data_IF_774679398934
#
_entry.id   IF_774679398934
#
_cell.length_a   1.000
_cell.length_b   1.000
_cell.length_c   1.000
_cell.angle_alpha   90.00
_cell.angle_beta   90.00
_cell.angle_gamma   90.00
#
_symmetry.space_group_name_H-M   'P 1'
#
loop_
_entity.id
_entity.type
_entity.pdbx_description
1 polymer ?
#
# COMPACT_ATOMS: atom_id res chain seq x y z
N UNK A 1 25.52 -6.55 -0.08
CA UNK A 1 24.76 -5.06 -0.87
C UNK A 1 23.73 -5.46 -1.78
N UNK A 2 24.39 -6.49 -2.61
CA UNK A 2 23.33 -7.53 -3.75
C UNK A 2 22.25 -7.50 -3.12
N UNK A 3 22.16 -8.34 -2.35
CA UNK A 3 20.81 -8.43 -1.56
C UNK A 3 19.47 -7.60 -1.14
N UNK A 4 20.12 -6.21 -0.84
CA UNK A 4 19.73 -5.35 -0.67
C UNK A 4 18.72 -4.17 -2.03
N UNK A 5 19.93 -4.83 -3.45
CA UNK A 5 19.23 -3.80 -4.58
C UNK A 5 18.40 -4.64 -5.44
N UNK A 6 18.63 -6.18 -5.02
CA UNK A 6 17.77 -7.21 -6.43
C UNK A 6 16.93 -7.84 -4.97
N UNK A 7 16.80 -8.24 -3.31
CA UNK A 7 15.70 -8.71 -2.68
C UNK A 7 14.72 -7.87 -2.37
N UNK A 8 14.98 -6.45 -2.22
CA UNK A 8 13.73 -5.60 -1.71
C UNK A 8 12.95 -5.28 -3.00
N UNK A 9 13.12 -5.24 -3.91
CA UNK A 9 12.10 -5.14 -5.27
C UNK A 9 11.66 -6.67 -5.48
N UNK A 10 11.98 -7.18 -4.92
CA UNK A 10 11.34 -9.37 -4.77
C UNK A 10 10.88 -9.07 -4.22
N UNK A 11 10.63 -8.66 -3.26
CA UNK A 11 9.73 -8.76 -1.64
C UNK A 11 8.87 -7.79 -1.92
N UNK A 12 8.78 -6.63 -2.45
CA UNK A 12 7.92 -5.66 -3.22
C UNK A 12 6.86 -6.26 -3.99
N UNK A 13 7.37 -7.21 -4.91
CA UNK A 13 6.29 -7.64 -6.01
C UNK A 13 5.53 -8.58 -5.37
N UNK A 14 6.53 -10.05 -4.64
CA UNK A 14 5.48 -10.94 -4.00
C UNK A 14 4.73 -10.58 -3.07
N UNK A 15 5.04 -9.25 -2.43
CA UNK A 15 3.84 -8.94 -1.05
C UNK A 15 2.35 -8.63 -1.62
N UNK A 16 2.55 -7.55 -2.89
CA UNK A 16 1.69 -6.90 -4.02
C UNK A 16 0.51 -8.40 -4.74
N UNK A 17 1.64 -9.21 -4.74
CA UNK A 17 0.97 -10.40 -5.68
C UNK A 17 0.30 -11.48 -4.71
N UNK A 18 0.72 -11.83 -3.78
CA UNK A 18 0.20 -12.04 -2.27
C UNK A 18 -0.84 -11.72 -1.76
N UNK A 19 -1.12 -9.65 -1.72
CA UNK A 19 -2.23 -9.20 -1.16
C UNK A 19 -3.19 -9.68 -2.52
N UNK A 20 -2.96 -9.46 -3.26
CA UNK A 20 -4.02 -9.54 -4.21
C UNK A 20 -5.07 -10.98 -4.62
N UNK A 21 -3.57 -12.41 -4.20
CA UNK A 21 -4.23 -13.40 -4.52
C UNK A 21 -5.07 -13.73 -3.17
N UNK A 22 -4.90 -13.05 -1.89
CA UNK A 22 -5.38 -13.04 -0.81
C UNK A 22 -7.04 -12.50 -0.74
N UNK A 23 -7.08 -11.56 -1.34
CA UNK A 23 -8.25 -10.32 -1.68
C UNK A 23 -9.15 -11.33 -2.89
N UNK A 24 -8.49 -11.61 -3.50
CA UNK A 24 -9.23 -12.51 -4.87
C UNK A 24 -10.17 -13.48 -4.16
N UNK A 25 -9.39 -14.50 -3.45
CA UNK A 25 -9.99 -15.49 -2.80
C UNK A 25 -10.87 -15.50 -1.58
N UNK A 26 -10.89 -14.03 -0.76
CA UNK A 26 -11.86 -14.06 -0.39
C UNK A 26 -12.92 -13.13 -0.96
N UNK A 27 -12.45 -12.88 -2.17
CA UNK A 27 -14.11 -12.48 -3.11
C UNK A 27 -14.54 -13.35 -3.99
N UNK A 28 -14.44 -14.55 -3.84
CA UNK A 28 -14.75 -15.66 -4.70
C UNK A 28 -15.99 -16.59 -3.39
N UNK A 29 -15.68 -15.98 -2.12
CA UNK A 29 -16.33 -16.67 -0.98
C UNK A 29 -17.87 -16.02 -0.70
N UNK A 30 -17.61 -14.60 -1.28
CA UNK A 30 -18.84 -13.42 -0.71
C UNK A 30 -20.00 -13.99 -1.86
N UNK A 31 -21.09 -13.76 -1.18
CA UNK A 31 -22.78 -13.76 -1.76
C UNK A 31 -22.39 -12.40 -2.74
N UNK A 32 -23.45 -13.02 -3.49
CA UNK A 32 -23.93 -11.76 -4.59
C UNK A 32 -24.02 -10.80 -3.99
N UNK A 33 -24.87 -10.00 -3.12
CA UNK A 33 -25.26 -8.74 -2.23
C UNK A 33 -24.09 -8.01 -2.64
N UNK A 34 -23.10 -8.85 -1.79
CA UNK A 34 -21.71 -8.53 -1.27
C UNK A 34 -20.82 -7.94 -2.73
N UNK A 35 -20.68 -9.09 -3.31
CA UNK A 35 -19.94 -8.94 -4.73
C UNK A 35 -20.44 -7.49 -5.62
N UNK A 36 -21.60 -6.89 -5.36
CA UNK A 36 -22.08 -6.01 -5.98
C UNK A 36 -21.85 -4.13 -5.26
N UNK A 37 -22.14 -4.67 -3.84
CA UNK A 37 -21.01 -3.69 -3.06
C UNK A 37 -19.90 -3.83 -3.37
N UNK A 38 -19.18 -4.75 -3.64
CA UNK A 38 -17.78 -4.44 -3.64
C UNK A 38 -17.23 -3.91 -4.68
N UNK A 39 -18.10 -4.34 -6.11
CA UNK A 39 -17.82 -3.70 -6.99
C UNK A 39 -18.07 -1.49 -7.38
N UNK A 40 -19.07 -1.77 -6.42
CA UNK A 40 -19.29 -0.06 -6.51
C UNK A 40 -18.18 0.66 -5.59
N UNK A 41 -17.91 -0.28 -4.57
CA UNK A 41 -16.43 0.64 -3.34
C UNK A 41 -14.97 0.42 -4.66
N UNK A 42 -14.79 -0.49 -5.51
CA UNK A 42 -13.68 -0.51 -6.33
C UNK A 42 -13.97 0.37 -7.04
N UNK A 43 -15.03 1.24 -7.65
CA UNK A 43 -15.19 2.18 -8.39
C UNK A 43 -14.37 3.43 -8.15
N UNK A 44 -15.09 3.72 -6.69
CA UNK A 44 -14.66 4.81 -5.94
C UNK A 44 -13.34 4.67 -5.64
N UNK A 45 -12.74 3.48 -5.52
CA UNK A 45 -11.40 3.38 -5.12
C UNK A 45 -10.49 3.58 -6.37
N UNK A 46 -10.85 3.41 -7.23
CA UNK A 46 -9.76 3.88 -8.99
C UNK A 46 -9.92 5.18 -9.01
N UNK A 47 -10.21 5.89 -8.62
CA UNK A 47 -9.98 7.64 -8.27
C UNK A 47 -9.01 7.70 -7.39
N UNK A 48 -8.69 7.01 -6.39
CA UNK A 48 -7.40 7.19 -5.75
C UNK A 48 -6.39 6.30 -6.11
N UNK A 49 -5.95 5.91 -7.39
CA UNK A 49 -5.19 5.76 -8.09
C UNK A 49 -4.19 6.81 -7.82
N UNK A 50 -4.43 8.05 -8.05
CA UNK A 50 -3.19 8.91 -7.39
C UNK A 50 -2.07 8.79 -6.95
N UNK A 51 -2.42 7.73 -5.30
CA UNK A 51 -1.62 7.46 -4.96
C UNK A 51 -0.27 7.04 -4.83
N UNK A 52 -0.44 6.06 -6.56
CA UNK A 52 0.32 5.49 -7.22
C UNK A 52 1.78 6.38 -7.72
N UNK A 53 1.30 7.60 -7.98
CA UNK A 53 1.80 8.70 -8.84
C UNK A 53 3.00 9.12 -7.60
N UNK A 54 2.33 8.82 -6.07
CA UNK A 54 3.78 9.49 -5.58
C UNK A 54 5.00 8.78 -5.25
N UNK A 55 5.20 7.52 -5.54
CA UNK A 55 6.28 7.26 -5.95
C UNK A 55 7.20 7.47 -6.96
N UNK A 56 6.90 7.61 -8.43
CA UNK A 56 7.69 8.64 -9.12
C UNK A 56 7.97 10.06 -9.02
N UNK A 57 7.36 10.25 -7.62
CA UNK A 57 7.64 11.69 -7.33
C UNK A 57 8.04 12.02 -5.92
N UNK A 58 8.23 10.85 -5.09
CA UNK A 58 9.21 10.88 -4.00
C UNK A 58 10.45 10.23 -4.59
N UNK A 59 10.69 9.54 -5.98
CA UNK A 59 11.91 9.51 -6.42
C UNK A 59 12.57 10.60 -6.83
N UNK A 60 11.78 11.42 -7.81
CA UNK A 60 12.10 12.61 -8.02
C UNK A 60 12.61 13.80 -7.00
N UNK A 61 11.85 13.65 -6.11
CA UNK A 61 11.97 14.68 -4.75
C UNK A 61 13.50 14.34 -4.00
N UNK A 62 13.57 13.04 -3.93
CA UNK A 62 15.32 12.80 -3.33
C UNK A 62 16.28 13.10 -4.12
N UNK A 63 15.91 13.06 -5.58
CA UNK A 63 17.03 13.66 -6.44
C UNK A 63 16.62 15.16 -6.30
N UNK A 64 15.93 15.90 -6.49
CA UNK A 64 16.03 16.92 -6.04
C UNK A 64 16.81 17.65 -4.21
N UNK A 65 16.43 16.77 -3.42
CA UNK A 65 16.80 16.89 -2.35
C UNK A 65 17.92 17.24 -2.35
N UNK A 66 18.40 16.22 -2.60
CA UNK A 66 20.13 15.72 -2.50
C UNK A 66 21.17 16.91 -3.41
N UNK A 67 20.56 17.04 -4.31
CA UNK A 67 21.19 18.65 -4.95
C UNK A 67 21.26 19.76 -4.45
N UNK A 68 20.42 19.78 -3.23
CA UNK A 68 20.17 20.89 -2.30
C UNK A 68 20.53 20.27 -0.92
N UNK A 69 21.16 19.69 -0.05
CA UNK A 69 21.98 19.10 0.47
C UNK A 69 20.85 19.29 2.00
N UNK A 70 19.22 19.09 1.29
CA UNK A 70 18.15 19.25 2.45
C UNK A 70 18.64 17.66 3.57
N UNK A 71 18.13 18.15 4.88
CA UNK A 71 18.51 17.27 6.01
C UNK A 71 17.79 16.54 5.61
N UNK A 72 18.43 15.00 6.25
CA UNK A 72 17.82 13.89 6.18
C UNK A 72 16.48 13.30 7.18
N UNK A 73 16.21 14.51 8.20
CA UNK A 73 15.58 14.60 9.15
C UNK A 73 13.76 14.76 8.28
N UNK A 74 14.18 15.45 7.34
CA UNK A 74 13.37 16.43 6.11
C UNK A 74 12.70 14.84 5.91
N UNK A 75 13.54 14.50 5.05
CA UNK A 75 13.32 12.85 4.45
C UNK A 75 12.04 12.03 5.14
N UNK A 76 12.95 11.95 6.56
CA UNK A 76 12.06 10.62 7.36
C UNK A 76 10.95 11.06 7.49
N UNK A 77 10.97 12.43 8.01
CA UNK A 77 9.51 13.40 8.72
C UNK A 77 8.11 12.85 6.91
N UNK A 78 9.09 13.10 5.75
CA UNK A 78 8.13 12.85 4.51
C UNK A 78 7.66 11.42 4.52
N UNK A 79 8.38 10.29 4.61
CA UNK A 79 8.23 8.82 4.91
C UNK A 79 7.17 8.69 5.82
N UNK A 80 7.48 9.28 6.77
CA UNK A 80 6.40 9.12 8.19
C UNK A 80 5.18 9.60 7.74
N UNK A 81 4.48 10.91 7.16
CA UNK A 81 3.38 11.14 6.43
C UNK A 81 3.01 10.34 5.63
N UNK A 82 3.58 9.70 4.38
CA UNK A 82 3.37 8.69 3.70
C UNK A 82 3.04 7.65 4.29
N UNK A 83 3.32 7.42 4.96
CA UNK A 83 3.42 5.88 6.11
C UNK A 83 1.90 6.42 6.52
N UNK A 84 1.87 7.05 7.31
CA UNK A 84 0.41 7.52 8.40
C UNK A 84 -0.36 7.42 7.45
N UNK A 85 -0.29 8.33 6.58
CA UNK A 85 -1.32 8.38 4.87
C UNK A 85 -2.33 6.86 4.39
N UNK A 86 -1.30 5.82 4.38
CA UNK A 86 -1.09 5.02 3.90
C UNK A 86 -2.35 4.20 4.68
N UNK A 87 -2.23 4.13 5.99
CA UNK A 87 -2.52 3.59 6.97
C UNK A 87 -3.62 3.91 7.40
N UNK A 88 -4.42 5.21 7.43
CA UNK A 88 -5.30 5.81 7.69
C UNK A 88 -6.33 5.37 6.42
N UNK A 89 -5.46 5.64 4.95
CA UNK A 89 -6.68 5.39 4.10
C UNK A 89 -7.24 3.46 4.02
N UNK A 90 -6.19 2.71 4.71
CA UNK A 90 -6.23 1.36 5.38
C UNK A 90 -7.37 1.15 6.25
N UNK A 91 -7.27 1.86 6.96
CA UNK A 91 -8.33 2.21 8.21
C UNK A 91 -9.63 2.12 7.86
N UNK A 92 -10.04 3.88 7.05
CA UNK A 92 -10.60 3.87 6.47
C UNK A 92 -11.79 3.00 5.54
N UNK A 93 -10.95 2.23 4.42
CA UNK A 93 -11.71 0.89 4.10
C UNK A 93 -11.88 0.10 4.76
N UNK A 94 -11.07 -0.19 6.05
CA UNK A 94 -11.91 -1.49 6.74
C UNK A 94 -13.20 -1.01 7.49
N UNK A 95 -13.17 0.02 7.92
CA UNK A 95 -14.35 0.69 8.45
C UNK A 95 -15.67 0.83 7.35
N UNK A 96 -15.18 1.24 6.18
CA UNK A 96 -16.20 1.07 4.95
C UNK A 96 -17.05 -0.43 4.76
N UNK A 97 -16.10 -1.35 4.85
CA UNK A 97 -16.39 -2.81 4.73
C UNK A 97 -17.40 -2.90 5.95
N UNK A 98 -16.74 -2.37 6.81
CA UNK A 98 -18.14 -3.02 8.31
C UNK A 98 -18.70 -2.55 8.77
N UNK A 99 -18.75 -1.37 7.81
CA UNK A 99 -20.35 -0.33 8.60
C UNK A 99 -21.44 -1.09 6.94
N UNK A 100 -20.62 -1.45 5.98
CA UNK A 100 -21.53 -2.67 4.91
C UNK A 100 -21.92 -4.01 5.12
N UNK A 101 -21.70 -4.36 6.80
CA UNK A 101 -22.29 -5.57 7.08
C UNK A 101 -21.25 -6.56 6.56
N UNK A 102 -20.29 -6.13 5.65
CA UNK A 102 -19.41 -7.50 5.43
C UNK A 102 -19.10 -8.53 6.44
N UNK A 103 -18.84 -9.85 5.88
CA UNK A 103 -18.66 -10.96 7.01
C UNK A 103 -16.97 -10.96 7.21
N UNK A 104 -17.16 -11.03 9.01
CA UNK A 104 -16.16 -10.96 9.33
C UNK A 104 -14.60 -12.06 8.99
N UNK A 105 -15.17 -13.30 8.23
CA UNK A 105 -13.51 -13.59 7.68
C UNK A 105 -13.37 -13.12 5.92
N UNK A 106 -14.03 -11.98 6.22
CA UNK A 106 -13.56 -11.59 4.29
C UNK A 106 -12.87 -9.92 5.15
N UNK A 107 -13.62 -9.45 6.42
CA UNK A 107 -12.90 -8.22 6.51
C UNK A 107 -11.46 -8.65 7.26
N UNK A 108 -11.30 -10.34 7.89
CA UNK A 108 -9.88 -10.36 8.51
C UNK A 108 -9.07 -10.60 6.81
N UNK A 109 -9.12 -11.01 6.10
CA UNK A 109 -8.79 -11.03 4.82
C UNK A 109 -8.27 -9.31 4.03
N UNK A 110 -9.16 -8.67 4.48
CA UNK A 110 -8.86 -7.36 4.01
C UNK A 110 -7.43 -6.61 4.84
N UNK A 111 -7.97 -7.38 6.22
CA UNK A 111 -6.71 -6.63 7.08
C UNK A 111 -5.09 -7.22 6.58
N UNK A 112 -5.17 -8.66 6.50
CA UNK A 112 -4.12 -9.53 5.89
C UNK A 112 -3.58 -9.03 4.17
N UNK A 113 -4.57 -8.84 3.68
CA UNK A 113 -4.14 -7.89 2.42
C UNK A 113 -3.07 -6.64 2.70
N UNK A 114 -3.64 -5.75 3.48
CA UNK A 114 -3.21 -4.30 3.59
C UNK A 114 -2.10 -4.06 4.11
N UNK A 115 -1.79 -5.46 5.32
CA UNK A 115 -0.43 -5.37 5.74
C UNK A 115 0.56 -5.87 4.77
N UNK A 116 0.27 -6.73 4.06
CA UNK A 116 1.10 -7.27 2.98
C UNK A 116 1.51 -5.99 2.06
N UNK A 117 0.67 -5.42 1.59
CA UNK A 117 0.70 -3.81 0.86
C UNK A 117 1.74 -2.68 1.78
N UNK A 118 1.50 -3.08 2.83
CA UNK A 118 2.28 -2.15 3.65
C UNK A 118 3.84 -2.79 3.65
N UNK A 119 3.60 -3.93 4.11
CA UNK A 119 4.92 -4.44 3.94
C UNK A 119 6.03 -3.93 3.00
N UNK A 120 5.20 -4.82 1.30
CA UNK A 120 6.15 -4.11 0.30
C UNK A 120 6.16 -2.45 0.22
N UNK A 121 5.61 -1.60 0.54
CA UNK A 121 5.85 -0.26 0.49
C UNK A 121 6.81 -0.01 1.61
N UNK A 122 7.26 -0.48 2.59
CA UNK A 122 7.70 -0.18 3.45
C UNK A 122 9.57 -0.41 2.98
N UNK A 123 9.66 -1.79 2.14
CA UNK A 123 10.94 -2.20 1.97
C UNK A 123 11.11 -1.58 0.11
N UNK A 124 10.45 -0.71 -0.13
CA UNK A 124 10.83 0.18 -0.77
C UNK A 124 11.56 1.73 -0.60
N UNK A 125 11.15 2.20 0.67
CA UNK A 125 11.40 3.05 0.95
C UNK A 125 12.62 2.78 1.82
N UNK A 126 12.81 1.93 2.60
CA UNK A 126 14.00 1.21 2.81
C UNK A 126 15.64 1.13 2.14
N UNK A 127 14.72 0.25 0.49
CA UNK A 127 15.88 0.52 -0.56
C UNK A 127 16.18 2.29 -1.17
N UNK A 128 15.15 2.96 -0.96
CA UNK A 128 15.27 4.04 -1.49
C UNK A 128 16.33 4.81 -0.46
N UNK A 129 16.51 3.75 0.98
CA UNK A 129 17.43 5.08 1.91
C UNK A 129 18.61 4.11 2.12
N UNK A 130 18.88 3.02 1.11
CA UNK A 130 20.08 1.95 1.76
C UNK A 130 20.85 2.48 -0.03
N UNK A 131 19.93 2.57 -1.09
CA UNK A 131 20.66 2.86 -2.53
C UNK A 131 21.03 4.11 -2.50
N UNK A 132 21.40 5.27 -1.29
CA UNK A 132 21.86 6.79 -1.77
C UNK A 132 22.32 7.23 -0.33
#
# INVERSE_FOLDING_TARGET
MDFLVYGLPIILAFSFIYSNFIIKKAEKKLDFEFVNKLQVIKEKERKKIFLALFFPIFFSLKTILNKFEIEFYLMIAFVLLIIFIILFSSYKKYNNYKNQNFPNDFLNEIIKSETFKLIGIVSVFVFVFTSF
#
